data_IF_693273755826
#
_entry.id   IF_693273755826
#
_cell.length_a   1.000
_cell.length_b   1.000
_cell.length_c   1.000
_cell.angle_alpha   90.00
_cell.angle_beta   90.00
_cell.angle_gamma   90.00
#
_symmetry.space_group_name_H-M   'P 1'
#
loop_
_entity.id
_entity.type
_entity.pdbx_description
1 polymer ?
#
# COMPACT_ATOMS: atom_id res chain seq x y z
N UNK A 1 19.60 -12.15 18.57
CA UNK A 1 19.03 -12.72 19.49
C UNK A 1 18.02 -11.62 19.87
N UNK A 2 17.73 -10.54 20.24
CA UNK A 2 17.36 -9.35 20.86
C UNK A 2 16.26 -8.55 19.56
N UNK A 3 16.32 -9.04 18.50
CA UNK A 3 15.73 -8.37 17.41
C UNK A 3 14.64 -9.63 17.14
N UNK A 4 15.72 -11.06 17.31
CA UNK A 4 14.09 -11.91 17.15
C UNK A 4 13.35 -12.14 18.06
N UNK A 5 13.54 -12.21 19.20
CA UNK A 5 12.80 -11.84 20.40
C UNK A 5 11.52 -10.83 20.30
N UNK A 6 12.19 -9.59 20.04
CA UNK A 6 10.67 -8.83 19.87
C UNK A 6 10.18 -9.04 18.68
N UNK A 7 11.06 -9.22 17.35
CA UNK A 7 9.71 -9.68 16.22
C UNK A 7 8.50 -10.85 16.53
N UNK A 8 9.40 -12.01 17.55
CA UNK A 8 8.43 -13.14 17.66
C UNK A 8 7.34 -12.53 18.99
N UNK A 9 7.73 -12.11 19.79
CA UNK A 9 6.62 -11.38 20.62
C UNK A 9 5.44 -10.65 19.79
N UNK A 10 5.88 -9.73 18.81
CA UNK A 10 5.20 -8.53 18.26
C UNK A 10 4.03 -9.44 17.29
N UNK A 11 4.44 -10.65 16.83
CA UNK A 11 4.06 -11.32 16.16
C UNK A 11 2.98 -12.17 16.44
N UNK A 12 3.02 -12.67 18.03
CA UNK A 12 2.19 -12.94 18.58
C UNK A 12 1.11 -12.29 18.97
N UNK A 13 1.66 -11.20 19.61
CA UNK A 13 0.64 -10.12 19.87
C UNK A 13 -0.50 -9.68 18.79
N UNK A 14 0.03 -9.49 17.74
CA UNK A 14 -0.73 -9.17 15.79
C UNK A 14 -2.02 -9.67 16.09
N UNK A 15 -2.29 -11.07 16.62
CA UNK A 15 -3.69 -12.14 16.58
C UNK A 15 -4.23 -11.52 17.70
N UNK A 16 -4.01 -11.04 18.93
CA UNK A 16 -4.54 -10.37 20.04
C UNK A 16 -5.39 -9.03 19.93
N UNK A 17 -6.81 -9.08 19.54
CA UNK A 17 -7.43 -7.67 19.20
C UNK A 17 -7.30 -6.51 20.55
N UNK A 18 -6.51 -7.01 21.69
CA UNK A 18 -6.51 -5.93 22.29
C UNK A 18 -4.58 -5.47 22.14
N UNK A 19 -4.38 -6.03 22.10
CA UNK A 19 -2.66 -5.82 21.65
C UNK A 19 -2.02 -5.03 19.78
N UNK A 20 -3.16 -5.91 19.03
CA UNK A 20 -2.68 -5.44 17.85
C UNK A 20 -2.49 -3.72 17.31
N UNK A 21 -2.95 -2.87 18.14
CA UNK A 21 -2.61 -1.28 18.19
C UNK A 21 -1.12 -1.58 18.22
N UNK A 22 -0.81 -1.82 19.67
CA UNK A 22 0.28 -1.46 19.69
C UNK A 22 1.50 -2.52 19.14
N UNK A 23 1.29 -3.49 18.89
CA UNK A 23 1.89 -4.55 17.92
C UNK A 23 1.89 -4.53 16.47
N UNK A 24 0.83 -3.47 15.86
CA UNK A 24 1.41 -3.37 14.48
C UNK A 24 2.11 -1.71 14.43
N UNK A 25 1.78 -0.80 16.01
CA UNK A 25 3.14 -0.01 15.44
C UNK A 25 4.61 -0.51 15.91
N UNK A 26 4.86 -1.13 17.50
CA UNK A 26 6.11 -1.73 17.19
C UNK A 26 6.47 -2.29 15.40
N UNK A 27 6.00 -3.24 15.35
CA UNK A 27 6.33 -4.30 14.27
C UNK A 27 7.01 -3.51 13.06
N UNK A 28 5.38 -2.61 12.77
CA UNK A 28 5.78 -1.46 11.72
C UNK A 28 7.24 -0.79 11.91
N UNK A 29 7.77 0.08 12.87
CA UNK A 29 8.99 0.81 13.36
C UNK A 29 10.04 -0.16 12.82
N UNK A 30 10.00 -1.36 13.33
CA UNK A 30 10.90 -2.42 13.69
C UNK A 30 11.13 -2.79 11.84
N UNK A 31 10.39 -3.06 11.12
CA UNK A 31 10.19 -3.47 9.62
C UNK A 31 11.16 -2.40 9.09
N UNK A 32 10.55 -1.13 9.36
CA UNK A 32 10.61 0.27 8.69
C UNK A 32 12.45 0.21 8.86
N UNK A 33 13.02 0.48 10.17
CA UNK A 33 14.48 0.29 10.05
C UNK A 33 15.44 -0.84 9.73
N UNK A 34 14.75 -2.06 9.77
CA UNK A 34 15.76 -3.13 9.76
C UNK A 34 15.30 -4.30 8.47
N UNK A 35 14.44 -3.85 7.67
CA UNK A 35 14.23 -4.32 6.30
C UNK A 35 14.46 -5.85 5.71
N UNK A 36 16.03 -5.55 6.17
CA UNK A 36 16.97 -6.58 4.68
C UNK A 36 16.78 -7.28 5.57
N UNK A 37 17.06 -7.21 7.26
CA UNK A 37 16.91 -8.32 8.63
C UNK A 37 15.44 -8.84 8.63
N UNK A 38 14.37 -8.09 7.99
CA UNK A 38 13.04 -8.41 8.76
C UNK A 38 12.43 -9.79 7.42
N UNK A 39 13.38 -9.69 6.26
CA UNK A 39 13.22 -10.26 5.12
C UNK A 39 12.78 -11.38 5.36
N UNK A 40 14.07 -12.33 5.84
CA UNK A 40 13.94 -13.78 6.83
C UNK A 40 12.39 -13.97 7.54
N UNK A 41 11.56 -13.51 8.03
CA UNK A 41 10.26 -13.50 8.97
C UNK A 41 9.14 -13.27 7.93
N UNK A 42 9.09 -12.82 6.64
CA UNK A 42 8.19 -12.91 5.99
C UNK A 42 6.96 -14.41 5.86
N UNK A 43 7.48 -15.25 5.71
CA UNK A 43 6.69 -16.71 5.87
C UNK A 43 6.02 -16.72 7.44
N UNK A 44 6.67 -16.37 8.31
CA UNK A 44 6.21 -16.13 9.39
C UNK A 44 4.85 -15.47 9.78
N UNK A 45 5.52 -14.05 9.29
CA UNK A 45 4.31 -12.68 9.57
C UNK A 45 3.21 -12.55 8.29
N UNK A 46 3.26 -13.28 7.42
CA UNK A 46 2.61 -13.09 6.07
C UNK A 46 1.67 -13.53 6.52
N UNK A 47 1.52 -15.08 6.66
CA UNK A 47 0.48 -15.72 7.27
C UNK A 47 -0.99 -15.07 8.22
N UNK A 48 0.00 -14.54 9.27
CA UNK A 48 -0.49 -14.01 10.58
C UNK A 48 -1.46 -12.89 10.15
N UNK A 49 -0.70 -12.17 9.69
CA UNK A 49 -1.37 -10.29 9.20
C UNK A 49 -2.64 -10.83 8.24
N UNK A 50 -2.13 -12.10 6.99
CA UNK A 50 -3.26 -12.39 6.23
C UNK A 50 -4.46 -12.97 6.65
N UNK A 51 -4.31 -13.73 7.88
CA UNK A 51 -5.61 -14.12 8.63
C UNK A 51 -6.31 -13.02 9.49
N UNK A 52 -5.49 -11.91 9.99
CA UNK A 52 -5.85 -11.10 11.00
C UNK A 52 -6.70 -9.89 10.10
N UNK A 53 -5.98 -9.58 8.52
CA UNK A 53 -6.74 -9.05 7.42
C UNK A 53 -7.98 -9.02 6.39
N UNK A 54 -8.03 -10.89 6.93
CA UNK A 54 -8.92 -11.39 6.45
C UNK A 54 -10.62 -11.68 7.50
N UNK A 55 -10.11 -12.14 8.64
CA UNK A 55 -10.73 -12.71 9.53
C UNK A 55 -10.75 -11.88 10.99
N UNK A 56 -9.95 -11.07 11.47
CA UNK A 56 -10.13 -10.17 12.38
C UNK A 56 -10.95 -8.97 12.04
N UNK A 57 -11.64 -8.37 13.41
CA UNK A 57 -12.28 -7.30 13.52
C UNK A 57 -11.13 -6.15 13.65
N UNK A 58 -10.09 -5.86 12.73
CA UNK A 58 -9.16 -5.35 12.95
C UNK A 58 -9.60 -3.60 12.65
N UNK A 59 -9.36 -2.85 13.21
CA UNK A 59 -9.70 -1.04 13.09
C UNK A 59 -8.80 -0.82 11.53
N UNK A 60 -9.40 0.39 11.22
CA UNK A 60 -8.85 1.02 10.06
C UNK A 60 -7.46 1.12 10.04
N UNK A 61 -7.48 2.15 10.91
CA UNK A 61 -5.91 1.97 11.16
C UNK A 61 -4.78 1.35 11.05
N UNK A 62 -5.34 -0.05 12.12
CA UNK A 62 -4.47 -0.94 12.18
C UNK A 62 -4.23 -1.85 10.83
N UNK A 63 -5.49 -2.64 9.95
CA UNK A 63 -5.29 -2.87 8.64
C UNK A 63 -4.23 -2.29 8.06
N UNK A 64 -4.17 -0.80 7.72
CA UNK A 64 -3.46 -0.03 7.33
C UNK A 64 -2.12 -0.47 7.20
N UNK A 65 -1.61 -0.37 9.07
CA UNK A 65 -0.26 -0.52 9.39
C UNK A 65 0.12 -2.02 9.24
N UNK A 66 -0.84 -3.12 9.41
CA UNK A 66 -0.10 -4.01 9.12
C UNK A 66 0.29 -4.76 7.51
N UNK A 67 -0.20 -3.92 6.60
CA UNK A 67 -0.09 -4.28 5.23
C UNK A 67 0.87 -3.35 4.61
N UNK A 68 1.38 -2.12 5.55
CA UNK A 68 2.41 -1.66 5.55
C UNK A 68 3.90 -2.27 5.76
N UNK A 69 3.42 -3.09 7.32
CA UNK A 69 4.45 -4.06 7.52
C UNK A 69 5.17 -4.87 6.03
N UNK A 70 3.64 -5.75 5.41
CA UNK A 70 4.38 -6.24 4.61
C UNK A 70 4.99 -6.48 3.51
N UNK A 71 4.37 -4.61 2.93
CA UNK A 71 5.05 -3.93 1.95
C UNK A 71 6.36 -3.73 2.09
N UNK A 72 6.82 -3.04 3.53
CA UNK A 72 8.46 -2.86 3.66
C UNK A 72 9.33 -4.34 3.69
N UNK A 73 8.60 -5.56 4.53
CA UNK A 73 9.63 -6.44 3.96
C UNK A 73 9.06 -6.91 2.34
N UNK A 74 8.38 -7.21 1.83
CA UNK A 74 8.65 -7.30 0.43
C UNK A 74 9.51 -6.44 -0.59
N UNK A 75 9.77 -4.76 -0.11
CA UNK A 75 10.78 -4.39 -0.78
C UNK A 75 12.25 -4.81 -0.66
N UNK A 76 12.58 -5.82 -0.11
CA UNK A 76 13.37 -6.29 0.54
C UNK A 76 13.63 -7.63 -0.79
N UNK A 77 12.88 -7.96 -1.34
CA UNK A 77 12.32 -9.14 -2.40
C UNK A 77 12.62 -8.76 -3.69
N UNK A 78 12.89 -10.24 -4.47
CA UNK A 78 12.81 -10.13 -6.03
C UNK A 78 11.35 -9.79 -6.44
N UNK A 79 11.05 -8.75 -7.87
CA UNK A 79 9.97 -8.83 -7.91
C UNK A 79 8.85 -9.66 -8.56
N UNK A 80 9.56 -10.93 -8.80
CA UNK A 80 8.43 -12.12 -9.10
C UNK A 80 8.21 -12.79 -7.70
N UNK A 81 8.76 -12.43 -6.43
CA UNK A 81 8.43 -12.78 -4.85
C UNK A 81 7.04 -11.79 -4.61
N UNK A 82 7.34 -10.10 -4.82
CA UNK A 82 6.80 -9.35 -4.75
C UNK A 82 5.39 -9.48 -5.42
N UNK A 83 5.19 -9.60 -6.72
CA UNK A 83 3.88 -10.04 -7.56
C UNK A 83 3.16 -10.68 -6.76
N UNK A 84 3.45 -12.13 -6.70
CA UNK A 84 2.96 -13.15 -5.99
C UNK A 84 1.98 -12.94 -4.71
N UNK A 85 3.03 -11.61 -3.83
CA UNK A 85 1.87 -11.64 -2.58
C UNK A 85 1.02 -10.58 -2.80
N UNK A 86 1.69 -9.38 -3.89
CA UNK A 86 0.87 -8.22 -4.18
C UNK A 86 -0.64 -9.22 -4.93
N UNK A 87 -0.83 -10.09 -5.57
CA UNK A 87 -1.87 -10.20 -5.85
C UNK A 87 -2.39 -11.25 -4.57
N UNK A 88 -2.38 -11.79 -3.80
CA UNK A 88 -2.53 -12.47 -3.15
C UNK A 88 -3.87 -11.27 -2.02
N UNK A 89 -2.75 -10.30 -1.74
CA UNK A 89 -3.43 -9.04 -1.32
C UNK A 89 -4.35 -8.03 -1.32
N UNK A 90 -4.49 -7.91 -2.70
CA UNK A 90 -4.72 -6.94 -3.48
C UNK A 90 -6.19 -7.68 -4.47
N UNK A 91 -6.45 -8.97 -4.46
CA UNK A 91 -7.94 -9.89 -4.92
C UNK A 91 -8.62 -9.73 -4.39
N UNK A 92 -8.38 -9.74 -2.89
CA UNK A 92 -9.78 -9.35 -2.15
C UNK A 92 -10.28 -8.41 -1.53
N UNK A 93 -9.09 -7.16 -1.94
CA UNK A 93 -9.57 -5.59 -1.85
C UNK A 93 -10.33 -5.21 -2.91
N UNK A 94 -9.85 -5.52 -4.02
CA UNK A 94 -10.78 -5.57 -5.49
C UNK A 94 -11.94 -5.98 -5.63
N UNK A 95 -12.59 -7.07 -5.45
CA UNK A 95 -13.65 -7.96 -4.78
C UNK A 95 -14.77 -7.40 -3.59
N UNK A 96 -13.98 -6.81 -2.60
CA UNK A 96 -14.94 -5.45 -1.93
C UNK A 96 -15.05 -4.75 -2.56
N UNK A 97 -13.92 -3.75 -3.16
CA UNK A 97 -14.28 -2.35 -3.84
C UNK A 97 -15.33 -2.70 -4.73
N UNK A 98 -15.11 -3.69 -5.61
CA UNK A 98 -16.57 -3.93 -6.37
C UNK A 98 -17.85 -4.32 -5.94
N UNK A 99 -17.74 -5.08 -4.87
CA UNK A 99 -18.74 -5.61 -3.86
C UNK A 99 -19.61 -3.70 -3.27
N UNK A 100 -18.84 -3.27 -3.24
CA UNK A 100 -19.30 -1.97 -2.21
C UNK A 100 -19.73 -0.82 -2.95
N UNK A 101 -19.00 -0.66 -4.73
CA UNK A 101 -19.60 -0.34 -5.61
C UNK A 101 -20.85 -0.47 -6.51
N UNK A 102 -21.01 -2.23 -6.22
CA UNK A 102 -22.93 -2.92 -6.59
C UNK A 102 -23.89 -2.69 -6.04
N UNK A 103 -23.70 -2.58 -5.19
CA UNK A 103 -24.50 -2.09 -3.85
C UNK A 103 -25.59 -0.64 -3.49
N UNK A 104 -26.47 -0.96 -4.36
CA UNK A 104 -27.29 0.19 -4.50
C UNK A 104 -28.53 -0.06 -3.62
N UNK A 105 -28.28 -0.84 -2.47
CA UNK A 105 -29.32 -0.65 -1.00
C UNK A 105 -29.09 0.79 -0.43
N UNK A 106 -30.17 0.98 -0.29
CA UNK A 106 -30.44 2.73 0.30
C UNK A 106 -29.69 3.31 1.14
N UNK A 107 -29.67 4.59 1.60
CA UNK A 107 -29.56 5.11 2.54
C UNK A 107 -28.98 4.81 3.53
N UNK A 108 -29.14 4.08 4.54
CA UNK A 108 -28.62 3.85 5.79
C UNK A 108 -27.72 3.13 6.11
N UNK A 109 -27.00 2.64 4.91
CA UNK A 109 -25.44 2.09 5.01
C UNK A 109 -24.51 2.66 4.33
N UNK A 110 -24.86 3.80 3.14
CA UNK A 110 -24.22 4.81 2.52
C UNK A 110 -22.48 5.39 3.33
N UNK A 111 -22.94 5.70 4.46
CA UNK A 111 -21.36 6.12 5.22
C UNK A 111 -20.85 4.93 5.36
N UNK A 112 -21.24 3.96 5.91
CA UNK A 112 -20.29 2.65 6.15
C UNK A 112 -19.46 2.58 5.22
N UNK A 113 -20.53 2.28 4.10
CA UNK A 113 -19.86 1.94 2.82
C UNK A 113 -18.52 2.96 1.97
N UNK A 114 -18.88 4.14 2.43
CA UNK A 114 -18.45 5.06 1.73
C UNK A 114 -16.37 4.93 2.94
N UNK A 115 -16.90 4.59 4.33
CA UNK A 115 -15.57 4.50 5.36
C UNK A 115 -14.79 3.67 4.38
N UNK A 116 -15.33 2.45 4.23
CA UNK A 116 -15.17 1.09 3.85
C UNK A 116 -14.19 1.71 2.21
N UNK A 117 -14.68 1.86 1.77
CA UNK A 117 -14.50 2.25 0.38
C UNK A 117 -13.28 3.59 0.83
N UNK A 118 -13.16 4.31 1.15
CA UNK A 118 -11.68 5.43 1.41
C UNK A 118 -10.91 4.30 2.47
N UNK A 119 -11.10 3.24 3.19
CA UNK A 119 -10.07 2.35 3.78
C UNK A 119 -9.71 1.65 2.93
N UNK A 120 -9.88 0.85 1.75
CA UNK A 120 -9.62 0.36 1.00
C UNK A 120 -8.31 0.61 -0.37
N UNK A 121 -9.27 2.03 -0.53
CA UNK A 121 -7.90 3.22 -1.65
C UNK A 121 -6.54 3.25 -0.38
N UNK A 122 -7.00 3.73 1.18
CA UNK A 122 -5.67 3.88 1.86
C UNK A 122 -4.94 2.86 1.74
N UNK A 123 -5.43 1.75 2.11
CA UNK A 123 -4.75 0.14 1.98
C UNK A 123 -3.65 0.08 0.56
N UNK A 124 -4.67 0.17 -0.84
CA UNK A 124 -3.83 0.20 -1.84
C UNK A 124 -2.71 0.82 -2.26
N UNK A 125 -3.27 2.65 -1.34
CA UNK A 125 -1.80 3.82 -1.25
C UNK A 125 -0.60 3.65 -0.70
N UNK A 126 -0.84 3.10 0.67
CA UNK A 126 0.48 2.15 1.61
C UNK A 126 0.78 1.12 1.33
N UNK A 127 0.12 0.30 0.37
CA UNK A 127 0.92 -0.62 0.21
C UNK A 127 1.85 -0.25 -1.06
N UNK A 128 1.62 -0.04 -1.83
CA UNK A 128 2.29 0.56 -2.97
C UNK A 128 3.58 1.25 -2.55
N UNK A 129 3.49 2.40 -1.27
CA UNK A 129 4.35 3.53 -0.98
C UNK A 129 5.25 2.62 -0.07
N UNK A 130 4.54 1.52 0.34
CA UNK A 130 5.93 0.96 1.22
C UNK A 130 6.64 0.13 0.57
N UNK A 131 6.32 -0.78 -0.35
CA UNK A 131 6.81 -1.68 -1.33
C UNK A 131 8.29 -0.78 -2.20
N UNK A 132 7.72 0.54 -2.45
CA UNK A 132 8.34 1.64 -3.06
C UNK A 132 9.40 2.18 -1.95
N UNK A 133 9.49 1.50 -1.27
CA UNK A 133 10.06 2.37 0.08
C UNK A 133 11.58 1.37 -0.19
N UNK A 134 12.66 2.70 -1.02
CA UNK A 134 13.79 1.98 -1.03
C UNK A 134 14.66 2.92 0.10
N UNK A 135 14.65 2.40 0.99
CA UNK A 135 14.72 3.40 2.35
C UNK A 135 16.57 4.06 2.21
N UNK A 136 16.43 5.02 3.12
CA UNK A 136 17.81 6.25 2.37
C UNK A 136 19.25 5.30 2.53
N UNK A 137 19.55 5.60 1.31
CA UNK A 137 20.95 5.15 1.14
C UNK A 137 21.92 6.52 1.66
N UNK A 138 21.87 6.92 2.45
CA UNK A 138 22.17 8.25 3.39
C UNK A 138 23.58 7.48 4.10
N UNK A 139 24.74 7.75 3.01
CA UNK A 139 25.81 8.36 3.83
C UNK A 139 26.31 7.66 5.18
N UNK A 140 27.09 6.40 4.63
CA UNK A 140 27.70 5.58 5.66
C UNK A 140 28.79 4.17 5.17
N UNK A 141 30.19 4.57 4.79
CA UNK A 141 31.28 3.88 4.62
C UNK A 141 31.69 3.33 3.52
N UNK A 142 32.19 3.62 2.72
CA UNK A 142 32.92 2.65 1.63
C UNK A 142 33.81 1.22 1.84
N UNK A 143 32.98 0.25 3.43
CA UNK A 143 34.05 -0.56 4.01
C UNK A 143 33.51 -1.51 4.11
N UNK A 144 32.43 -2.60 3.69
CA UNK A 144 31.77 -3.43 3.90
C UNK A 144 31.74 -3.86 2.62
N UNK A 145 32.58 -4.83 1.54
CA UNK A 145 32.87 -5.47 0.05
C UNK A 145 32.03 -6.53 0.75
N UNK A 146 31.12 -7.25 0.17
CA UNK A 146 30.24 -8.48 0.33
C UNK A 146 28.88 -8.30 0.88
N UNK A 147 27.91 -7.76 0.18
CA UNK A 147 26.61 -8.41 -0.56
C UNK A 147 26.37 -7.67 -1.68
N UNK A 148 26.20 -8.77 -2.58
CA UNK A 148 26.17 -8.56 -4.42
C UNK A 148 25.13 -8.53 -3.85
N UNK A 149 25.39 -6.58 -4.39
CA UNK A 149 23.93 -6.14 -5.03
C UNK A 149 23.73 -7.19 -6.50
N UNK A 150 22.99 -8.02 -6.43
CA UNK A 150 21.97 -8.20 -7.66
C UNK A 150 21.87 -7.34 -8.51
N UNK A 151 22.42 -6.98 -9.27
CA UNK A 151 22.36 -6.45 -10.65
C UNK A 151 21.04 -7.23 -11.39
N UNK A 152 20.20 -6.65 -10.55
CA UNK A 152 19.29 -6.21 -11.69
C UNK A 152 18.37 -5.01 -11.50
N UNK A 153 17.90 -4.18 -12.12
CA UNK A 153 17.52 -3.27 -11.76
C UNK A 153 16.22 -3.34 -11.33
N UNK A 154 16.03 -2.64 -10.15
CA UNK A 154 15.11 -3.42 -9.27
C UNK A 154 13.72 -3.07 -10.17
N UNK A 155 13.35 -4.24 -10.83
CA UNK A 155 12.33 -4.98 -11.29
C UNK A 155 10.46 -4.34 -10.66
N UNK A 156 11.37 -3.81 -9.55
CA UNK A 156 9.97 -3.84 -8.70
C UNK A 156 8.72 -2.24 -8.59
N UNK A 157 9.51 -1.15 -9.70
CA UNK A 157 8.97 0.17 -10.51
C UNK A 157 7.61 -0.72 -11.57
N UNK A 158 8.26 -1.56 -12.23
CA UNK A 158 7.76 -2.53 -13.38
C UNK A 158 6.72 -3.27 -12.86
N UNK A 159 6.51 -3.66 -11.39
CA UNK A 159 5.56 -4.72 -10.92
C UNK A 159 4.61 -3.69 -11.12
N UNK A 160 4.78 -2.77 -9.68
CA UNK A 160 4.27 -1.86 -9.31
C UNK A 160 3.28 -1.06 -10.58
N UNK A 161 3.78 -0.46 -11.66
CA UNK A 161 3.15 -0.53 -12.67
C UNK A 161 2.19 -1.05 -13.28
N UNK A 162 2.37 -2.39 -13.30
CA UNK A 162 1.55 -3.85 -13.32
C UNK A 162 0.48 -3.29 -13.18
N UNK A 163 0.49 -3.47 -11.37
CA UNK A 163 -0.45 -3.85 -10.53
C UNK A 163 -1.53 -2.19 -10.89
N UNK A 164 -0.80 -1.11 -10.98
CA UNK A 164 -1.51 0.08 -11.15
C UNK A 164 -2.26 0.21 -12.31
N UNK A 165 -1.68 -0.41 -13.44
CA UNK A 165 -2.39 -0.64 -14.83
C UNK A 165 -3.99 -1.46 -14.35
N UNK A 166 -3.61 -2.74 -13.70
CA UNK A 166 -4.46 -3.28 -13.57
C UNK A 166 -5.83 -2.96 -12.51
N UNK A 167 -5.49 -2.21 -11.37
CA UNK A 167 -6.03 -1.02 -10.82
C UNK A 167 -6.93 -0.22 -11.19
N UNK A 168 -6.15 0.25 -12.18
CA UNK A 168 -7.37 1.35 -13.01
C UNK A 168 -8.52 1.09 -13.38
N UNK A 169 -9.20 -0.10 -14.09
CA UNK A 169 -10.32 0.20 -13.97
C UNK A 169 -11.33 0.34 -12.79
N UNK A 170 -11.25 -0.20 -12.21
CA UNK A 170 -11.75 -0.12 -10.87
C UNK A 170 -11.58 0.91 -9.86
N UNK A 171 -10.62 2.13 -10.34
CA UNK A 171 -10.10 3.69 -9.78
C UNK A 171 -11.15 4.55 -10.45
N UNK A 172 -11.20 3.90 -11.77
CA UNK A 172 -12.28 4.74 -12.54
C UNK A 172 -14.06 4.53 -12.08
N UNK A 173 -14.11 3.27 -12.03
CA UNK A 173 -15.48 2.85 -11.53
C UNK A 173 -15.83 4.13 -10.26
N UNK A 174 -14.93 4.20 -9.40
CA UNK A 174 -15.19 4.96 -7.96
C UNK A 174 -15.52 5.76 -8.39
N UNK A 175 -14.55 6.38 -9.20
CA UNK A 175 -14.46 8.00 -9.97
C UNK A 175 -16.10 7.88 -10.40
N UNK A 176 -16.60 7.47 -10.96
CA UNK A 176 -17.69 7.36 -11.52
C UNK A 176 -18.81 7.92 -10.59
N UNK A 177 -18.67 6.64 -9.66
CA UNK A 177 -19.95 7.14 -8.74
C UNK A 177 -19.48 7.91 -6.98
N UNK A 178 -18.12 8.43 -7.41
CA UNK A 178 -17.60 9.01 -5.91
C UNK A 178 -16.84 10.71 -6.31
N UNK A 179 -17.21 10.67 -7.68
CA UNK A 179 -16.58 12.41 -8.33
C UNK A 179 -17.01 13.38 -7.79
N UNK A 180 -18.35 13.77 -6.98
CA UNK A 180 -18.61 14.93 -6.24
C UNK A 180 -17.81 14.18 -4.57
N UNK A 181 -17.74 13.58 -4.21
CA UNK A 181 -17.41 12.93 -2.66
C UNK A 181 -16.00 13.48 -2.13
N UNK A 182 -15.96 14.40 -1.59
CA UNK A 182 -14.39 15.19 -1.19
C UNK A 182 -13.70 14.59 -0.83
N UNK A 183 -13.49 13.45 0.62
CA UNK A 183 -13.11 12.42 1.27
C UNK A 183 -12.75 11.16 0.18
N UNK A 184 -13.30 10.59 -0.77
CA UNK A 184 -13.03 9.27 -1.28
C UNK A 184 -12.04 9.81 -2.88
N UNK A 185 -12.34 11.16 -3.02
CA UNK A 185 -11.59 11.94 -4.50
C UNK A 185 -10.26 12.29 -4.00
N UNK A 186 -10.08 12.88 -2.47
CA UNK A 186 -8.70 12.76 -1.86
C UNK A 186 -7.97 11.57 -1.57
N UNK A 187 -8.43 10.43 -1.07
CA UNK A 187 -8.23 9.23 -0.90
C UNK A 187 -7.82 8.37 -2.46
N UNK A 188 -8.13 8.84 -3.80
CA UNK A 188 -7.57 8.65 -5.16
C UNK A 188 -6.76 9.50 -5.50
N UNK A 189 -6.44 10.60 -5.10
CA UNK A 189 -5.76 11.76 -5.09
C UNK A 189 -4.03 11.14 -4.51
N UNK A 190 -4.19 10.93 -3.29
CA UNK A 190 -3.55 10.22 -1.94
C UNK A 190 -2.99 8.57 -2.94
N UNK A 191 -3.42 8.00 -3.48
CA UNK A 191 -3.20 6.94 -4.85
C UNK A 191 -2.17 7.09 -5.67
N UNK A 192 -2.37 8.39 -6.17
CA UNK A 192 -2.11 8.94 -7.70
C UNK A 192 -0.94 9.64 -7.27
N UNK A 193 -0.67 10.28 -6.01
CA UNK A 193 0.57 11.37 -5.37
C UNK A 193 1.36 10.68 -5.20
N UNK A 194 1.21 9.44 -4.36
CA UNK A 194 2.40 8.42 -4.09
C UNK A 194 2.42 7.75 -4.93
N UNK A 195 2.12 7.13 -5.99
CA UNK A 195 2.40 6.33 -7.23
C UNK A 195 3.28 7.52 -7.72
N UNK A 196 3.31 8.44 -8.06
CA UNK A 196 4.34 9.26 -8.80
C UNK A 196 5.95 9.51 -7.72
N UNK A 197 5.50 9.89 -6.25
CA UNK A 197 7.18 9.57 -5.80
C UNK A 197 7.75 8.77 -5.18
N UNK A 198 6.88 7.42 -5.45
CA UNK A 198 7.09 5.77 -5.34
C UNK A 198 7.99 5.85 -6.90
N UNK A 199 7.39 6.01 -7.93
CA UNK A 199 7.97 5.45 -9.19
C UNK A 199 9.12 5.94 -10.05
N UNK A 200 8.76 7.74 -9.71
CA UNK A 200 9.72 8.53 -10.31
C UNK A 200 10.10 8.64 -11.66
N UNK A 201 10.84 8.89 -12.25
CA UNK A 201 11.36 8.58 -13.39
C UNK A 201 10.28 7.01 -14.13
N UNK A 202 10.48 5.85 -13.52
CA UNK A 202 9.62 4.92 -13.96
C UNK A 202 8.36 4.76 -14.17
N UNK A 203 7.54 6.10 -13.68
CA UNK A 203 6.28 6.16 -13.79
C UNK A 203 5.92 6.34 -15.35
N UNK A 204 6.84 6.73 -16.42
CA UNK A 204 5.99 7.02 -17.48
C UNK A 204 5.33 6.09 -18.31
N UNK A 205 5.66 4.58 -18.39
CA UNK A 205 4.82 3.56 -18.60
C UNK A 205 3.06 3.69 -18.30
N UNK A 206 2.69 4.39 -17.14
CA UNK A 206 1.24 4.37 -16.73
C UNK A 206 0.83 5.99 -16.56
N UNK A 207 1.77 6.89 -17.20
CA UNK A 207 1.71 8.49 -16.67
C UNK A 207 0.24 8.73 -17.52
N UNK A 208 -0.15 8.80 -18.27
CA UNK A 208 -1.10 9.26 -19.48
C UNK A 208 -2.33 8.38 -18.81
N UNK A 209 -2.28 7.26 -18.25
CA UNK A 209 -3.30 7.06 -17.90
C UNK A 209 -4.00 7.19 -15.96
N UNK A 210 -2.98 7.26 -15.40
CA UNK A 210 -3.33 8.57 -14.33
C UNK A 210 -3.92 9.76 -14.33
N UNK A 211 -3.04 10.12 -15.90
CA UNK A 211 -3.63 11.82 -16.03
C UNK A 211 -4.88 11.97 -16.71
N UNK A 212 -5.87 10.31 -17.51
CA UNK A 212 -6.91 10.10 -17.57
C UNK A 212 -7.81 10.13 -16.44
N UNK A 213 -7.40 9.68 -15.50
CA UNK A 213 -8.00 9.32 -14.16
C UNK A 213 -8.33 10.84 -13.35
N UNK A 214 -7.47 11.79 -13.13
CA UNK A 214 -7.28 13.08 -12.85
C UNK A 214 -7.98 14.00 -13.62
N UNK A 215 -7.85 13.89 -14.97
CA UNK A 215 -9.14 14.32 -16.10
C UNK A 215 -10.44 14.30 -15.45
N UNK A 216 -11.09 13.27 -15.18
CA UNK A 216 -12.35 12.86 -14.46
C UNK A 216 -12.70 13.17 -13.14
N UNK A 217 -11.69 13.66 -12.22
CA UNK A 217 -12.11 14.42 -11.00
C UNK A 217 -12.60 16.14 -11.28
N UNK A 218 -13.33 16.24 -10.64
CA UNK A 218 -14.36 17.22 -11.11
C UNK A 218 -13.62 18.58 -10.82
N UNK A 219 -14.00 19.77 -11.43
CA UNK A 219 -13.26 20.80 -11.72
C UNK A 219 -13.36 21.99 -9.94
N UNK A 220 -14.19 21.30 -9.41
CA UNK A 220 -14.52 21.97 -7.97
C UNK A 220 -13.77 21.47 -6.68
N UNK A 221 -12.40 20.06 -7.24
CA UNK A 221 -12.13 19.60 -5.98
C UNK A 221 -10.61 19.51 -6.61
N UNK A 222 -10.31 21.18 -5.57
CA UNK A 222 -8.71 21.11 -5.75
C UNK A 222 -8.17 20.32 -4.14
N UNK A 223 -7.57 19.49 -4.08
CA UNK A 223 -6.86 18.56 -2.84
C UNK A 223 -5.82 18.65 -3.20
N UNK A 224 -4.86 19.12 -1.99
CA UNK A 224 -3.41 18.98 -1.96
C UNK A 224 -2.49 18.51 -2.41
N UNK A 225 -3.00 16.62 -2.25
CA UNK A 225 -2.46 16.11 -3.57
C UNK A 225 -2.42 15.62 -4.35
N UNK A 226 -3.27 16.45 -5.12
CA UNK A 226 -3.59 16.98 -6.58
C UNK A 226 -2.63 17.67 -7.04
N UNK A 227 -2.55 18.50 -6.39
CA UNK A 227 -1.28 19.83 -6.10
C UNK A 227 0.16 19.48 -6.23
N UNK A 228 0.01 18.30 -5.31
CA UNK A 228 1.36 17.47 -5.20
C UNK A 228 2.10 16.50 -6.34
N UNK A 229 0.60 16.00 -7.02
CA UNK A 229 0.89 15.14 -8.11
C UNK A 229 1.51 15.97 -9.45
N UNK A 230 0.18 17.17 -9.82
CA UNK A 230 0.64 18.09 -10.57
C UNK A 230 2.58 18.58 -10.53
N UNK A 231 2.62 19.01 -9.49
CA UNK A 231 4.32 19.44 -9.18
C UNK A 231 5.21 18.01 -9.28
N UNK A 232 5.13 17.17 -8.95
CA UNK A 232 6.05 16.18 -9.52
C UNK A 232 6.11 15.55 -10.89
N UNK A 233 5.21 15.92 -11.38
CA UNK A 233 4.55 15.47 -12.91
C UNK A 233 5.28 16.28 -13.97
N UNK A 234 5.11 17.10 -13.90
CA UNK A 234 4.84 19.08 -14.69
C UNK A 234 6.50 19.53 -13.99
#
# INVERSE_FOLDING_TARGET
ETLQNCVHLCINALSNSELIQSASIALKELTMENRMHMSKYLNDIFPIIKNVLENGHVQPNDRIRCVAIIGYILSAYPAKIVIDHLNILLAPEVNKLLAYLSETNGDQNAILRKQNICTTLSFISVLITAIGYCGDQSDGDENEQQQKATENPSEIPEVLCCVLRDLTPILHLVLKQYADDSEVTEKLCEILSRTVTTLRESINPILNTLLELLQNIGPNILHAQFLNFVRNVC
#
